data_IF_393947669911
#
_entry.id   IF_393947669911
#
_cell.length_a   1.000
_cell.length_b   1.000
_cell.length_c   1.000
_cell.angle_alpha   90.00
_cell.angle_beta   90.00
_cell.angle_gamma   90.00
#
_symmetry.space_group_name_H-M   'P 1'
#
loop_
_entity.id
_entity.type
_entity.pdbx_description
1 polymer ?
#
# COMPACT_ATOMS: atom_id res chain seq x y z
N UNK A 1 1.72 -19.25 46.06
CA UNK A 1 1.38 -18.31 45.35
C UNK A 1 2.89 -17.70 45.45
N UNK A 2 3.58 -17.80 44.45
CA UNK A 2 5.12 -17.22 43.87
C UNK A 2 5.36 -16.77 43.55
N UNK A 3 5.95 -15.26 42.98
CA UNK A 3 6.28 -14.70 41.75
C UNK A 3 7.67 -15.00 41.35
N UNK A 4 7.81 -14.98 40.10
CA UNK A 4 8.63 -15.44 39.03
C UNK A 4 9.98 -14.55 39.50
N UNK A 5 10.68 -14.59 40.00
CA UNK A 5 12.49 -14.63 40.11
C UNK A 5 13.00 -13.83 39.23
N UNK A 6 13.65 -12.71 39.41
CA UNK A 6 13.70 -11.46 38.28
C UNK A 6 14.92 -11.69 37.62
N UNK A 7 15.78 -12.93 38.40
CA UNK A 7 16.93 -13.35 37.69
C UNK A 7 16.73 -14.76 36.73
N UNK A 8 15.06 -14.80 36.46
CA UNK A 8 14.67 -15.87 35.32
C UNK A 8 14.52 -14.67 33.59
N UNK A 9 14.25 -13.64 34.03
CA UNK A 9 13.78 -12.74 32.62
C UNK A 9 15.34 -12.24 32.82
N UNK A 10 16.74 -11.76 33.18
CA UNK A 10 17.84 -11.63 32.61
C UNK A 10 18.58 -12.76 32.02
N UNK A 11 18.52 -14.11 32.34
CA UNK A 11 18.99 -15.45 31.79
C UNK A 11 18.19 -15.09 29.90
N UNK A 12 16.65 -15.36 30.04
CA UNK A 12 16.12 -15.19 28.84
C UNK A 12 16.35 -13.61 28.12
N UNK A 13 17.04 -13.05 28.46
CA UNK A 13 16.98 -11.57 27.91
C UNK A 13 18.57 -11.94 27.43
N UNK A 14 19.37 -12.64 28.01
CA UNK A 14 20.66 -12.95 27.43
C UNK A 14 20.24 -13.99 26.15
N UNK A 15 19.99 -15.12 26.67
CA UNK A 15 19.60 -15.75 25.70
C UNK A 15 19.17 -15.19 24.31
N UNK A 16 18.11 -14.21 24.33
CA UNK A 16 17.44 -13.64 23.30
C UNK A 16 18.44 -12.89 22.67
N UNK A 17 19.39 -12.31 22.88
CA UNK A 17 20.64 -11.77 22.46
C UNK A 17 21.63 -12.46 21.97
N UNK A 18 21.62 -13.50 22.18
CA UNK A 18 22.80 -14.73 21.82
C UNK A 18 21.99 -15.10 20.50
N UNK A 19 20.64 -15.81 20.47
CA UNK A 19 19.64 -15.60 19.19
C UNK A 19 19.75 -14.49 18.35
N UNK A 20 20.31 -13.50 18.75
CA UNK A 20 20.02 -12.18 17.77
C UNK A 20 21.49 -12.61 17.02
N UNK A 21 22.24 -12.73 17.70
CA UNK A 21 23.77 -13.16 17.25
C UNK A 21 24.05 -14.25 16.62
N UNK A 22 23.52 -15.15 16.75
CA UNK A 22 23.30 -16.73 15.79
C UNK A 22 21.89 -17.11 15.37
N UNK A 23 21.97 -16.58 14.30
CA UNK A 23 20.29 -16.48 13.80
C UNK A 23 19.94 -18.01 13.42
N UNK A 24 19.55 -18.45 14.53
CA UNK A 24 18.39 -19.47 14.36
C UNK A 24 17.21 -19.20 13.77
N UNK A 25 16.87 -18.37 12.48
CA UNK A 25 15.75 -18.46 12.26
C UNK A 25 15.27 -20.08 11.87
N UNK A 26 14.36 -20.13 11.75
CA UNK A 26 12.98 -21.02 11.65
C UNK A 26 13.19 -21.51 10.00
N UNK A 27 13.26 -22.70 9.33
CA UNK A 27 13.37 -22.96 7.90
C UNK A 27 12.91 -22.19 7.19
N UNK A 28 13.09 -21.06 6.20
CA UNK A 28 12.49 -20.49 5.45
C UNK A 28 12.02 -21.07 4.31
N UNK A 29 10.67 -20.51 3.56
CA UNK A 29 10.20 -21.57 2.68
C UNK A 29 11.20 -21.05 1.56
N UNK A 30 11.44 -21.92 0.66
CA UNK A 30 12.65 -21.88 -0.69
C UNK A 30 11.35 -21.75 -1.94
N UNK A 31 11.09 -20.69 -1.89
CA UNK A 31 10.54 -20.50 -3.33
C UNK A 31 11.00 -19.76 -4.60
N UNK A 32 10.63 -20.76 -5.42
CA UNK A 32 11.57 -20.52 -6.88
C UNK A 32 10.57 -20.27 -7.39
N UNK A 33 11.18 -18.50 -7.93
CA UNK A 33 10.74 -17.64 -9.10
C UNK A 33 9.97 -18.27 -10.18
N UNK A 34 8.28 -18.42 -10.49
CA UNK A 34 7.36 -18.93 -11.82
C UNK A 34 7.88 -17.70 -12.37
N UNK A 35 8.13 -18.39 -13.96
CA UNK A 35 7.66 -17.29 -15.17
C UNK A 35 6.49 -16.62 -15.41
N UNK A 36 5.65 -16.46 -14.38
CA UNK A 36 4.03 -16.28 -14.50
C UNK A 36 4.65 -14.68 -14.61
N UNK A 37 4.12 -13.89 -15.93
CA UNK A 37 3.76 -12.54 -16.05
C UNK A 37 2.59 -11.76 -16.21
N UNK A 38 2.04 -10.87 -15.98
CA UNK A 38 0.59 -10.64 -15.60
C UNK A 38 1.33 -9.10 -16.93
N UNK A 39 0.78 -9.01 -17.93
CA UNK A 39 1.03 -7.80 -17.97
C UNK A 39 -0.15 -6.72 -18.53
N UNK A 40 -0.29 -5.59 -18.31
CA UNK A 40 -1.65 -4.67 -18.09
C UNK A 40 -1.60 -3.72 -19.77
N UNK A 41 -2.51 -3.93 -20.47
CA UNK A 41 -2.94 -3.34 -21.98
C UNK A 41 -4.68 -4.07 -22.29
N UNK A 42 -5.03 -2.14 -21.48
CA UNK A 42 -6.16 -2.03 -22.16
C UNK A 42 -7.15 -1.30 -23.19
N UNK A 43 -6.24 -1.02 -24.38
CA UNK A 43 -6.82 -1.24 -25.92
C UNK A 43 -8.00 -1.82 -26.09
N UNK A 44 -8.13 -3.25 -24.97
CA UNK A 44 -9.49 -3.49 -25.48
C UNK A 44 -10.47 -3.64 -24.26
N UNK A 45 -10.30 -3.22 -23.36
CA UNK A 45 -11.27 -3.12 -22.15
C UNK A 45 -12.82 -3.14 -22.73
N UNK A 46 -12.95 -2.04 -23.88
CA UNK A 46 -14.35 -2.28 -24.11
C UNK A 46 -15.37 -3.50 -24.49
N UNK A 47 -14.56 -4.58 -24.82
CA UNK A 47 -15.01 -6.22 -25.64
C UNK A 47 -15.33 -6.94 -24.14
N UNK A 48 -14.94 -6.62 -22.70
CA UNK A 48 -14.95 -7.20 -21.68
C UNK A 48 -16.07 -7.10 -20.58
N UNK A 49 -16.80 -5.99 -20.97
CA UNK A 49 -17.84 -5.56 -20.28
C UNK A 49 -19.02 -6.20 -20.73
N UNK A 50 -19.41 -7.06 -21.55
CA UNK A 50 -20.28 -7.72 -22.90
C UNK A 50 -20.49 -9.07 -22.75
N UNK A 51 -19.42 -10.00 -22.38
CA UNK A 51 -19.08 -11.23 -22.95
C UNK A 51 -19.30 -12.19 -21.85
N UNK A 52 -20.25 -13.39 -21.56
CA UNK A 52 -20.48 -14.19 -20.72
C UNK A 52 -19.28 -15.35 -20.58
N UNK A 53 -19.05 -15.75 -22.14
CA UNK A 53 -18.09 -16.25 -22.32
C UNK A 53 -17.23 -15.99 -23.68
N UNK A 54 -16.18 -15.71 -23.47
CA UNK A 54 -14.88 -15.17 -24.65
C UNK A 54 -14.92 -16.41 -26.33
N UNK A 55 -14.82 -15.20 -27.07
CA UNK A 55 -14.90 -16.02 -28.64
C UNK A 55 -14.10 -16.93 -28.55
N UNK A 56 -13.75 -18.07 -29.17
CA UNK A 56 -12.65 -19.11 -29.27
C UNK A 56 -12.09 -18.45 -30.51
N UNK A 57 -12.39 -18.05 -31.43
CA UNK A 57 -11.52 -17.99 -32.33
C UNK A 57 -10.92 -16.75 -32.45
N UNK A 58 -10.96 -16.08 -31.44
CA UNK A 58 -10.25 -14.91 -31.17
C UNK A 58 -8.78 -15.28 -30.50
N UNK A 59 -9.29 -16.73 -29.90
CA UNK A 59 -7.74 -17.18 -28.64
C UNK A 59 -6.87 -17.84 -29.09
N UNK A 60 -6.68 -17.97 -30.55
CA UNK A 60 -6.09 -18.50 -31.42
C UNK A 60 -4.37 -18.26 -30.82
N UNK A 61 -3.73 -17.39 -30.72
CA UNK A 61 -3.15 -16.63 -31.70
C UNK A 61 -1.61 -15.96 -30.95
N UNK A 62 -2.36 -16.11 -28.96
CA UNK A 62 -0.89 -16.13 -28.21
C UNK A 62 -1.05 -16.96 -26.31
N UNK A 63 -1.00 -18.11 -27.06
CA UNK A 63 -1.09 -19.08 -25.63
C UNK A 63 -0.30 -18.64 -24.73
N UNK A 64 0.52 -17.71 -24.55
CA UNK A 64 1.47 -18.08 -23.30
C UNK A 64 1.80 -16.64 -22.41
N UNK A 65 1.19 -15.42 -22.89
CA UNK A 65 0.91 -14.50 -21.80
C UNK A 65 -0.74 -14.20 -21.38
N UNK A 66 -0.74 -14.20 -20.07
CA UNK A 66 -2.60 -13.78 -19.64
C UNK A 66 -2.89 -12.90 -18.94
N UNK A 67 -4.21 -12.24 -19.54
CA UNK A 67 -4.32 -10.84 -18.74
C UNK A 67 -3.61 -9.84 -19.83
N UNK A 68 -4.79 -8.59 -20.24
CA UNK A 68 -4.22 -7.77 -20.77
C UNK A 68 -5.57 -6.58 -20.79
N UNK A 69 -5.35 -5.15 -19.49
CA UNK A 69 -5.80 -3.79 -19.45
C UNK A 69 -4.60 -3.37 -19.21
N UNK A 70 -3.90 -2.25 -18.70
CA UNK A 70 -3.54 -0.37 -19.54
C UNK A 70 -4.20 0.61 -20.03
N UNK A 71 -5.13 1.48 -18.82
CA UNK A 71 -4.47 2.63 -18.26
C UNK A 71 -4.88 3.51 -19.88
N UNK A 72 -5.80 3.72 -20.11
CA UNK A 72 -5.64 5.93 -20.26
C UNK A 72 -5.30 6.39 -19.13
N UNK A 73 -4.80 7.51 -19.45
CA UNK A 73 -4.28 8.39 -18.07
C UNK A 73 -4.41 8.35 -16.92
N UNK A 74 -3.99 7.83 -15.85
CA UNK A 74 -4.35 7.98 -14.38
C UNK A 74 -4.92 8.68 -14.14
N UNK A 75 -6.05 9.00 -14.01
CA UNK A 75 -6.83 10.34 -13.45
C UNK A 75 -6.25 11.35 -12.52
N UNK A 76 -5.42 10.91 -12.07
CA UNK A 76 -4.55 11.77 -10.91
C UNK A 76 -3.16 12.47 -11.50
N UNK A 77 -2.42 11.60 -12.49
CA UNK A 77 -1.47 11.98 -13.13
C UNK A 77 -1.49 13.60 -13.31
N UNK A 78 -0.78 14.92 -13.24
CA UNK A 78 -0.64 15.79 -13.68
C UNK A 78 0.48 15.95 -14.51
N UNK A 79 1.55 15.45 -14.73
CA UNK A 79 1.94 15.40 -15.22
C UNK A 79 3.67 14.52 -15.39
N UNK A 80 4.50 14.05 -16.85
CA UNK A 80 5.31 12.90 -16.43
C UNK A 80 6.49 12.42 -17.63
N UNK A 81 7.61 12.51 -17.29
CA UNK A 81 8.90 12.44 -17.63
C UNK A 81 9.06 10.82 -17.93
N UNK A 82 9.24 9.92 -19.11
CA UNK A 82 9.78 8.89 -19.21
C UNK A 82 11.35 8.52 -18.92
N UNK A 83 11.28 7.72 -17.46
CA UNK A 83 12.65 6.97 -16.69
C UNK A 83 13.07 8.72 -15.91
N UNK A 84 12.41 9.54 -15.48
CA UNK A 84 13.10 10.69 -14.70
C UNK A 84 11.85 11.07 -13.65
N UNK A 85 10.57 11.40 -13.93
CA UNK A 85 9.20 11.62 -12.68
C UNK A 85 7.71 11.31 -13.02
N UNK A 86 7.28 11.28 -12.39
CA UNK A 86 5.79 10.91 -12.51
C UNK A 86 4.76 12.18 -11.67
N UNK A 87 4.14 12.83 -11.47
CA UNK A 87 3.40 14.05 -10.60
C UNK A 87 2.33 13.63 -10.62
N UNK A 88 1.71 13.21 -9.41
CA UNK A 88 0.44 13.30 -8.91
C UNK A 88 -0.26 13.99 -8.12
N UNK A 89 -1.66 14.11 -8.63
CA UNK A 89 -2.70 14.85 -8.22
C UNK A 89 -2.98 14.27 -6.41
N UNK A 90 -2.74 14.39 -5.10
CA UNK A 90 -3.39 13.65 -4.33
C UNK A 90 -4.07 14.46 -3.67
N UNK A 91 -5.57 14.16 -3.25
CA UNK A 91 -6.83 14.74 -2.69
C UNK A 91 -6.29 13.91 -1.52
N UNK A 92 -6.70 14.70 0.15
CA UNK A 92 -5.91 14.86 1.09
C UNK A 92 -7.02 15.10 2.48
N UNK A 93 -7.66 14.08 3.25
CA UNK A 93 -8.43 14.57 4.60
C UNK A 93 -7.69 14.53 5.69
N UNK A 94 -7.39 15.59 6.51
CA UNK A 94 -6.62 15.63 7.90
C UNK A 94 -7.34 16.62 9.07
N UNK A 95 -6.86 15.86 10.15
CA UNK A 95 -7.16 17.03 11.61
C UNK A 95 -5.78 17.65 12.05
N UNK A 96 -5.13 17.28 11.47
CA UNK A 96 -3.00 18.22 11.43
C UNK A 96 -3.85 19.75 11.99
N UNK A 97 -2.82 20.50 12.41
CA UNK A 97 -3.01 21.88 12.52
C UNK A 97 -2.59 22.55 11.17
N UNK A 98 -3.47 23.39 10.64
CA UNK A 98 -2.25 23.54 9.32
C UNK A 98 -1.33 25.10 9.97
N UNK A 99 -0.01 24.90 9.20
CA UNK A 99 1.17 25.87 9.97
C UNK A 99 1.03 27.03 8.34
N UNK A 100 0.75 28.09 8.85
CA UNK A 100 0.92 29.38 7.57
C UNK A 100 1.96 29.60 7.47
N UNK A 101 2.34 29.03 6.03
CA UNK A 101 3.24 29.54 5.10
C UNK A 101 3.24 31.03 4.94
N UNK A 102 4.26 31.36 4.08
CA UNK A 102 4.26 33.23 3.62
C UNK A 102 3.83 33.23 2.00
N UNK A 103 2.73 32.16 2.01
CA UNK A 103 2.70 32.36 0.52
C UNK A 103 1.11 32.04 0.08
N UNK A 104 0.36 31.90 -0.67
CA UNK A 104 -1.08 32.25 -0.55
C UNK A 104 -1.61 30.65 -1.31
N UNK A 105 -0.54 30.08 -1.64
CA UNK A 105 -0.85 28.56 -1.95
C UNK A 105 -0.58 27.03 -1.50
N UNK A 106 0.39 27.83 -0.70
CA UNK A 106 1.22 26.68 0.13
C UNK A 106 0.67 26.59 1.67
N UNK A 107 0.28 25.60 2.25
CA UNK A 107 -0.12 25.45 3.77
C UNK A 107 0.76 24.22 4.24
N UNK A 108 2.19 24.16 5.04
CA UNK A 108 2.12 22.76 5.62
C UNK A 108 1.18 22.50 6.87
N UNK A 109 1.27 21.09 7.70
CA UNK A 109 0.11 20.64 8.27
C UNK A 109 1.49 20.27 9.25
N UNK A 110 1.36 20.43 10.67
CA UNK A 110 1.86 20.25 11.60
C UNK A 110 1.94 18.65 12.14
N UNK A 111 2.79 18.02 12.97
CA UNK A 111 2.36 16.88 13.68
C UNK A 111 1.47 17.55 14.96
N UNK A 112 0.68 18.00 15.16
CA UNK A 112 -0.16 18.43 16.22
C UNK A 112 -1.32 18.08 15.75
N UNK A 113 -2.28 17.62 17.05
CA UNK A 113 -4.15 17.56 16.93
C UNK A 113 -5.16 18.81 16.49
N UNK A 114 -6.17 18.72 15.65
CA UNK A 114 -6.59 19.41 15.72
C UNK A 114 -8.22 18.85 16.14
N UNK A 115 -9.20 19.26 16.69
CA UNK A 115 -10.65 19.41 16.36
C UNK A 115 -11.14 19.24 14.84
N UNK A 116 -10.43 19.98 14.07
CA UNK A 116 -11.02 20.41 12.67
C UNK A 116 -10.77 19.52 11.70
N UNK A 117 -11.33 18.95 10.96
CA UNK A 117 -11.35 18.02 9.89
C UNK A 117 -11.11 18.84 8.97
N UNK A 118 -9.79 18.71 8.18
CA UNK A 118 -9.76 20.03 6.86
C UNK A 118 -9.54 19.23 5.38
N UNK A 119 -9.92 19.51 4.45
CA UNK A 119 -9.97 18.73 3.19
C UNK A 119 -8.69 19.78 2.13
N UNK A 120 -8.67 18.80 1.28
CA UNK A 120 -7.15 19.83 0.31
C UNK A 120 -6.78 18.80 -0.68
N UNK A 121 -5.65 19.40 -1.34
CA UNK A 121 -5.20 18.67 -1.99
C UNK A 121 -3.51 19.20 -2.45
N UNK A 122 -2.78 18.50 -2.98
CA UNK A 122 -1.39 18.25 -3.06
C UNK A 122 -0.64 17.86 -4.32
N UNK A 123 0.11 18.28 -5.27
CA UNK A 123 0.79 17.79 -6.25
C UNK A 123 2.12 17.14 -5.67
N UNK A 124 2.50 15.93 -5.66
CA UNK A 124 3.28 14.70 -5.56
C UNK A 124 4.28 14.37 -6.40
N UNK A 125 5.53 14.81 -6.59
CA UNK A 125 6.18 14.51 -8.07
C UNK A 125 7.28 13.17 -7.32
N UNK A 126 7.38 12.09 -7.66
CA UNK A 126 8.17 11.12 -7.70
C UNK A 126 9.23 10.78 -8.85
N UNK A 127 10.20 10.88 -8.50
CA UNK A 127 11.68 10.95 -8.95
C UNK A 127 12.76 9.46 -9.08
N UNK A 128 12.82 9.52 -10.52
CA UNK A 128 13.42 8.14 -10.57
C UNK A 128 14.91 8.40 -10.04
N UNK A 129 15.34 7.10 -9.35
CA UNK A 129 17.12 7.24 -8.93
C UNK A 129 17.50 6.86 -10.60
N UNK A 130 18.28 7.83 -10.76
CA UNK A 130 19.38 7.36 -11.64
C UNK A 130 20.55 6.18 -11.93
N UNK A 131 20.52 6.00 -13.02
CA UNK A 131 21.67 4.54 -13.26
C UNK A 131 23.00 4.91 -12.50
N UNK A 132 23.34 5.77 -12.07
CA UNK A 132 24.59 5.99 -11.01
C UNK A 132 24.37 5.57 -9.63
N UNK A 133 23.11 6.47 -9.51
CA UNK A 133 22.48 6.18 -7.98
C UNK A 133 22.47 4.67 -8.01
N UNK A 134 21.32 4.50 -8.51
CA UNK A 134 21.08 2.57 -8.26
C UNK A 134 21.91 1.97 -9.01
N UNK A 135 23.49 2.34 -9.16
CA UNK A 135 24.47 1.35 -9.24
C UNK A 135 25.49 1.86 -7.69
N UNK A 136 25.98 3.71 -7.39
CA UNK A 136 26.57 3.54 -5.58
C UNK A 136 25.44 3.34 -4.75
N UNK A 137 24.68 3.41 -4.47
CA UNK A 137 23.38 2.69 -3.34
C UNK A 137 23.84 1.07 -3.60
N UNK A 138 24.57 0.58 -4.42
CA UNK A 138 24.57 -0.98 -4.05
C UNK A 138 25.67 -0.96 -3.31
N UNK A 139 25.71 -2.07 -2.35
CA UNK A 139 27.00 -2.19 -1.21
C UNK A 139 28.35 -3.14 -2.37
N UNK A 140 29.33 -2.49 -1.85
CA UNK A 140 30.51 -2.43 -2.63
C UNK A 140 31.44 -3.56 -1.83
N UNK A 141 32.15 -3.88 -2.95
CA UNK A 141 33.39 -4.77 -2.47
C UNK A 141 33.13 -6.30 -2.62
N UNK A 142 33.50 -7.07 -1.31
CA UNK A 142 33.27 -8.39 -0.85
C UNK A 142 31.74 -8.55 -0.04
N UNK A 143 31.14 -7.22 0.22
CA UNK A 143 29.76 -7.27 0.92
C UNK A 143 28.98 -7.19 -0.41
N UNK A 144 29.06 -6.43 -1.54
CA UNK A 144 28.60 -6.50 -2.57
C UNK A 144 28.12 -7.49 -3.80
N UNK A 145 29.34 -8.44 -3.36
CA UNK A 145 29.94 -9.59 -3.99
C UNK A 145 28.99 -10.79 -3.33
N UNK A 146 28.55 -10.85 -2.31
CA UNK A 146 27.75 -11.50 -1.36
C UNK A 146 26.26 -11.12 -1.88
N UNK A 147 25.94 -10.07 -1.63
CA UNK A 147 24.77 -9.94 -1.56
C UNK A 147 24.52 -10.34 -3.47
N UNK A 148 24.92 -10.22 -4.30
CA UNK A 148 25.16 -9.80 -5.10
C UNK A 148 24.72 -11.55 -6.12
N UNK A 149 25.37 -12.19 -5.23
CA UNK A 149 25.71 -13.10 -5.05
C UNK A 149 24.33 -14.67 -4.37
N UNK A 150 23.04 -14.06 -3.56
CA UNK A 150 22.38 -14.47 -2.95
C UNK A 150 21.34 -14.24 -4.41
N UNK A 151 20.14 -15.25 -4.47
CA UNK A 151 18.91 -14.91 -5.05
C UNK A 151 17.96 -13.44 -5.35
N UNK A 152 17.53 -13.09 -5.98
CA UNK A 152 16.66 -12.38 -6.06
C UNK A 152 16.03 -11.50 -5.29
N UNK A 153 15.36 -12.42 -4.10
CA UNK A 153 14.72 -11.70 -3.12
C UNK A 153 15.61 -11.26 -1.84
N UNK A 154 17.07 -11.28 -2.31
CA UNK A 154 17.64 -10.96 -0.95
C UNK A 154 19.05 -9.67 -1.29
N UNK A 155 18.65 -9.36 -3.09
CA UNK A 155 19.05 -7.95 -3.40
C UNK A 155 18.84 -6.36 -3.08
N UNK A 156 17.33 -6.63 -2.29
CA UNK A 156 16.59 -5.33 -2.43
C UNK A 156 17.02 -4.60 -0.74
N UNK A 157 18.02 -4.11 -0.60
CA UNK A 157 18.11 -3.20 0.18
C UNK A 157 18.51 -2.16 -0.17
N UNK A 158 17.91 -1.65 -1.29
CA UNK A 158 18.54 0.14 -1.81
C UNK A 158 18.36 1.14 -0.97
N UNK A 159 18.85 1.60 0.34
CA UNK A 159 18.47 2.53 1.30
C UNK A 159 18.50 3.95 -0.11
N UNK A 160 17.36 4.38 -0.34
CA UNK A 160 17.23 5.82 -0.80
C UNK A 160 16.59 6.78 0.35
N UNK A 161 16.59 8.13 -0.23
CA UNK A 161 15.64 8.98 0.79
C UNK A 161 14.58 9.55 -0.23
N UNK A 162 13.53 9.37 1.02
CA UNK A 162 12.35 10.18 0.69
C UNK A 162 12.10 11.76 0.23
N UNK A 163 13.11 12.19 0.97
CA UNK A 163 13.12 14.28 0.95
C UNK A 163 14.00 14.20 -0.32
N UNK A 164 14.85 12.90 -0.84
CA UNK A 164 15.97 12.68 -2.32
C UNK A 164 14.85 12.47 -3.57
N UNK A 165 14.07 11.66 -3.53
CA UNK A 165 13.25 11.21 -4.88
C UNK A 165 11.63 11.31 -4.48
N UNK A 166 11.10 12.63 -3.83
CA UNK A 166 9.75 13.28 -3.82
C UNK A 166 9.57 14.41 -3.20
N UNK A 167 8.96 14.83 -3.73
CA UNK A 167 8.58 16.47 -3.49
C UNK A 167 7.07 16.94 -3.08
N UNK A 168 6.69 17.74 -2.28
CA UNK A 168 5.08 17.88 -2.65
C UNK A 168 4.94 19.28 -2.50
N UNK A 169 3.93 20.04 -3.83
CA UNK A 169 3.99 21.01 -4.15
C UNK A 169 2.55 21.72 -3.59
N UNK A 170 2.38 22.76 -3.82
CA UNK A 170 0.94 23.33 -4.15
C UNK A 170 -0.30 22.39 -2.82
N UNK A 171 0.33 22.55 -1.92
CA UNK A 171 -0.49 22.01 -0.62
C UNK A 171 -1.75 23.37 -0.49
N UNK A 172 -2.86 22.67 -0.98
CA UNK A 172 -4.30 23.60 -1.20
C UNK A 172 -5.51 23.72 -0.47
N UNK A 173 -5.50 23.71 0.72
CA UNK A 173 -7.20 23.74 1.35
C UNK A 173 -7.91 24.01 0.43
N UNK A 174 -8.88 22.82 0.49
CA UNK A 174 -10.06 22.79 -0.08
C UNK A 174 -11.25 22.94 0.41
N UNK A 175 -12.59 23.79 0.15
CA UNK A 175 -13.92 23.63 1.13
C UNK A 175 -14.64 22.07 0.68
N UNK A 176 -14.79 21.59 1.06
CA UNK A 176 -15.60 20.17 1.50
C UNK A 176 -16.39 20.19 0.11
N UNK A 177 -17.53 20.77 -0.41
CA UNK A 177 -17.83 21.09 -1.89
C UNK A 177 -16.92 20.39 -2.88
N UNK A 178 -15.50 21.31 -3.00
CA UNK A 178 -14.87 21.62 -4.08
C UNK A 178 -13.78 20.13 -4.03
N UNK A 179 -13.48 19.90 -2.68
CA UNK A 179 -12.91 18.25 -2.59
C UNK A 179 -14.02 17.47 -3.10
N UNK A 180 -14.69 17.31 -2.80
CA UNK A 180 -16.21 16.20 -3.55
C UNK A 180 -16.41 16.40 -4.58
N UNK A 181 -16.33 17.55 -4.83
CA UNK A 181 -16.38 17.84 -6.64
C UNK A 181 -15.22 16.91 -7.68
N UNK A 182 -13.99 16.90 -6.70
CA UNK A 182 -12.77 17.02 -7.16
C UNK A 182 -12.49 15.27 -7.56
N UNK A 183 -13.19 14.83 -6.33
CA UNK A 183 -13.34 13.27 -6.08
C UNK A 183 -14.02 12.70 -6.81
N UNK A 184 -14.84 13.45 -7.12
CA UNK A 184 -16.43 12.75 -7.99
C UNK A 184 -15.63 12.76 -9.56
N UNK A 185 -14.95 13.48 -10.00
CA UNK A 185 -14.60 13.77 -11.07
C UNK A 185 -13.43 12.64 -11.44
N UNK A 186 -12.46 13.01 -10.61
CA UNK A 186 -11.60 11.61 -10.71
C UNK A 186 -12.24 10.19 -10.39
N UNK A 187 -13.21 9.57 -9.84
CA UNK A 187 -13.74 8.98 -9.96
C UNK A 187 -14.78 8.41 -11.09
N UNK A 188 -15.25 9.48 -11.81
CA UNK A 188 -16.22 9.94 -13.06
C UNK A 188 -15.29 9.67 -14.25
N UNK A 189 -13.93 10.30 -14.40
CA UNK A 189 -12.89 9.92 -15.03
C UNK A 189 -12.35 8.20 -14.76
N UNK A 190 -11.91 7.60 -14.28
CA UNK A 190 -11.97 6.52 -14.06
C UNK A 190 -13.08 5.03 -14.47
N UNK A 191 -12.73 4.44 -15.13
CA UNK A 191 -13.52 3.67 -15.27
C UNK A 191 -14.04 2.80 -14.60
N UNK A 192 -12.75 2.10 -13.59
CA UNK A 192 -13.80 1.11 -12.63
C UNK A 192 -14.27 1.64 -11.43
N UNK A 193 -14.34 2.97 -11.02
CA UNK A 193 -14.96 4.09 -10.64
C UNK A 193 -14.10 3.47 -9.43
N UNK A 194 -13.02 3.38 -9.03
CA UNK A 194 -12.26 3.17 -7.33
C UNK A 194 -11.97 4.44 -6.88
N UNK A 195 -12.13 4.26 -5.45
CA UNK A 195 -11.78 5.04 -4.42
C UNK A 195 -10.51 4.30 -4.30
N UNK A 196 -9.24 4.79 -3.48
CA UNK A 196 -8.37 4.36 -2.98
C UNK A 196 -8.31 5.57 -1.80
N UNK A 197 -8.23 5.02 -0.52
CA UNK A 197 -7.92 5.70 0.51
C UNK A 197 -7.20 4.94 1.42
N UNK A 198 -5.72 5.72 1.77
CA UNK A 198 -4.57 5.56 2.53
C UNK A 198 -4.47 5.93 3.89
N UNK A 199 -4.60 4.96 4.65
CA UNK A 199 -4.16 5.68 5.96
C UNK A 199 -3.00 5.06 6.46
N UNK A 200 -1.64 6.23 7.11
CA UNK A 200 -0.55 6.04 7.58
C UNK A 200 -0.49 5.78 8.92
N UNK A 201 0.79 5.00 9.03
CA UNK A 201 1.23 4.52 10.29
C UNK A 201 1.78 5.35 11.45
N UNK A 202 2.57 5.21 12.35
CA UNK A 202 2.95 5.41 13.10
C UNK A 202 4.40 6.28 12.93
N UNK A 203 4.71 7.67 13.38
CA UNK A 203 5.75 7.96 12.56
C UNK A 203 5.91 8.69 11.28
N UNK A 204 5.27 9.06 10.76
CA UNK A 204 4.80 9.63 9.29
C UNK A 204 4.23 11.27 9.44
N UNK A 205 4.87 11.92 8.80
CA UNK A 205 4.30 13.78 8.73
C UNK A 205 3.43 13.64 8.11
N UNK A 206 3.11 14.80 7.00
CA UNK A 206 2.15 14.88 6.64
C UNK A 206 2.85 14.72 4.77
N UNK A 207 3.68 15.41 4.76
CA UNK A 207 4.17 15.14 3.49
C UNK A 207 4.95 13.52 3.10
N UNK A 208 5.07 13.08 4.26
CA UNK A 208 5.31 11.60 3.62
C UNK A 208 3.87 10.48 3.27
N UNK A 209 3.32 10.86 3.63
CA UNK A 209 2.03 10.77 3.97
C UNK A 209 1.04 10.54 2.94
N UNK A 210 1.15 11.54 1.71
CA UNK A 210 0.51 12.02 0.46
C UNK A 210 1.82 11.03 -0.43
N UNK A 211 2.95 11.27 0.01
CA UNK A 211 4.42 10.75 -0.78
C UNK A 211 3.81 9.18 -0.87
N UNK A 212 3.65 8.41 0.09
CA UNK A 212 3.43 7.12 0.28
C UNK A 212 2.15 6.76 -0.63
N UNK A 213 1.21 7.23 -0.46
CA UNK A 213 -0.07 7.37 -1.48
C UNK A 213 0.25 6.96 -3.16
N UNK A 214 1.01 8.78 -3.30
CA UNK A 214 1.06 8.72 -4.63
C UNK A 214 1.99 7.39 -5.12
N UNK A 215 3.20 6.45 -4.77
CA UNK A 215 3.62 5.62 -4.69
C UNK A 215 3.15 4.06 -4.42
N UNK A 216 2.11 4.11 -3.85
CA UNK A 216 1.34 3.04 -3.89
C UNK A 216 0.88 2.69 -5.07
N UNK A 217 -0.38 4.26 -5.68
CA UNK A 217 -0.85 4.15 -6.67
C UNK A 217 -0.24 4.02 -7.97
N UNK A 218 1.11 4.32 -7.97
CA UNK A 218 2.05 4.48 -8.70
C UNK A 218 2.46 3.26 -9.05
N UNK A 219 2.83 1.56 -7.94
CA UNK A 219 3.37 0.62 -8.12
C UNK A 219 2.41 -0.17 -7.97
N UNK A 220 1.06 -0.17 -7.83
CA UNK A 220 -0.13 -0.71 -7.60
C UNK A 220 -1.13 -0.33 -9.40
N UNK A 221 -0.59 -0.41 -9.99
CA UNK A 221 -0.92 0.62 -10.83
C UNK A 221 -2.47 0.95 -11.05
N UNK A 222 -2.73 1.83 -9.91
CA UNK A 222 -4.26 2.34 -9.35
C UNK A 222 -4.44 3.62 -10.29
N UNK A 223 -5.75 3.02 -11.58
CA UNK A 223 -6.58 4.14 -11.83
C UNK A 223 -7.72 4.19 -11.04
N UNK A 224 -7.64 5.24 -10.37
CA UNK A 224 -9.00 5.71 -9.59
C UNK A 224 -8.65 6.86 -9.23
N UNK A 225 -9.84 7.43 -8.09
CA UNK A 225 -9.16 8.41 -7.05
C UNK A 225 -8.44 8.16 -5.86
N UNK A 226 -7.66 9.16 -5.89
CA UNK A 226 -6.63 8.65 -4.62
C UNK A 226 -6.88 9.84 -3.47
N UNK A 227 -6.94 9.31 -2.30
CA UNK A 227 -7.35 9.91 -0.93
C UNK A 227 -6.21 9.57 -0.10
N UNK A 228 -5.72 10.22 0.68
CA UNK A 228 -4.73 10.43 1.91
C UNK A 228 -5.16 10.88 2.96
N UNK A 229 -5.87 9.95 4.18
CA UNK A 229 -6.55 10.43 5.71
C UNK A 229 -5.07 10.67 6.42
N UNK A 230 -4.47 11.68 6.99
CA UNK A 230 -3.04 12.03 7.32
C UNK A 230 -3.98 12.58 8.54
N UNK A 231 -3.52 12.02 10.00
CA UNK A 231 -3.55 11.48 11.20
C UNK A 231 -2.70 12.41 12.06
N UNK A 232 -2.28 12.68 12.68
CA UNK A 232 -1.35 14.21 13.59
C UNK A 232 -0.61 13.29 14.40
N UNK A 233 0.39 12.20 13.95
CA UNK A 233 1.34 10.97 14.50
C UNK A 233 2.74 12.31 14.78
N UNK A 234 3.04 12.07 15.64
CA UNK A 234 3.91 13.25 16.64
C UNK A 234 5.33 13.08 15.85
N UNK A 235 5.85 11.87 15.51
CA UNK A 235 6.88 11.81 15.30
C UNK A 235 7.98 11.80 16.42
N UNK A 236 9.01 10.61 16.13
CA UNK A 236 9.74 10.04 16.98
C UNK A 236 9.52 8.94 17.93
N UNK A 237 10.52 7.94 17.99
CA UNK A 237 9.89 6.78 18.86
C UNK A 237 9.41 6.77 20.62
N UNK A 238 9.88 7.60 21.12
CA UNK A 238 9.34 8.62 22.73
C UNK A 238 7.91 8.58 22.46
N UNK A 239 7.46 9.54 21.29
CA UNK A 239 5.71 10.15 21.20
C UNK A 239 4.91 8.56 21.07
N UNK A 240 5.41 7.26 21.18
CA UNK A 240 4.89 6.35 20.75
C UNK A 240 3.38 6.27 21.41
N UNK A 241 3.54 6.71 22.85
CA UNK A 241 2.33 6.70 23.77
C UNK A 241 1.38 7.94 23.27
N UNK A 242 1.92 9.09 23.33
CA UNK A 242 1.21 10.31 23.02
C UNK A 242 0.47 10.22 21.48
N UNK A 243 1.15 9.53 20.48
CA UNK A 243 0.36 8.83 19.64
C UNK A 243 -0.66 7.83 19.64
N UNK A 244 -0.69 7.32 20.61
CA UNK A 244 -1.89 6.17 21.32
C UNK A 244 -3.06 7.26 21.49
N UNK A 245 -3.00 8.20 22.33
CA UNK A 245 -3.60 9.20 22.83
C UNK A 245 -4.09 10.06 21.81
N UNK A 246 -3.33 10.96 20.75
CA UNK A 246 -3.81 11.19 19.37
C UNK A 246 -4.56 10.44 18.25
N UNK A 247 -3.90 9.10 18.49
CA UNK A 247 -5.72 8.33 17.83
C UNK A 247 -6.67 7.95 18.29
N UNK A 248 -6.55 8.25 19.58
CA UNK A 248 -8.15 8.44 20.09
C UNK A 248 -8.60 9.68 20.23
N UNK A 249 -8.44 10.76 20.29
CA UNK A 249 -8.92 12.23 19.87
C UNK A 249 -9.36 11.94 18.35
N UNK A 250 -8.62 11.61 17.51
CA UNK A 250 -8.51 11.53 15.77
C UNK A 250 -9.70 11.01 15.54
N UNK A 251 -10.33 9.75 16.76
CA UNK A 251 -11.87 8.95 16.28
C UNK A 251 -12.86 9.49 15.69
N UNK A 252 -13.13 10.63 15.99
CA UNK A 252 -14.31 11.50 15.96
C UNK A 252 -14.14 11.85 14.64
N UNK A 253 -12.99 13.17 13.68
CA UNK A 253 -12.56 13.43 13.07
C UNK A 253 -12.13 12.51 11.58
N UNK A 254 -11.92 10.90 11.77
CA UNK A 254 -11.64 10.44 11.14
C UNK A 254 -13.22 9.71 11.03
N UNK A 255 -14.15 9.14 11.70
CA UNK A 255 -15.59 8.81 11.50
C UNK A 255 -16.09 10.04 10.39
N UNK A 256 -16.38 11.37 10.90
CA UNK A 256 -16.49 12.66 10.27
C UNK A 256 -16.75 12.22 8.46
N UNK A 257 -14.99 11.65 7.99
CA UNK A 257 -14.11 11.74 7.20
C UNK A 257 -14.96 10.40 6.47
N UNK A 258 -15.53 9.56 6.83
CA UNK A 258 -15.75 8.36 6.40
C UNK A 258 -17.29 8.51 5.99
N UNK A 259 -18.18 9.19 7.17
CA UNK A 259 -19.66 9.61 6.93
C UNK A 259 -19.96 10.35 5.70
N UNK A 260 -18.79 11.81 5.64
CA UNK A 260 -18.74 12.72 4.51
C UNK A 260 -18.08 11.68 3.07
N UNK A 261 -17.43 10.53 3.50
CA UNK A 261 -17.32 10.08 2.17
C UNK A 261 -18.43 9.46 1.79
N UNK A 262 -18.35 9.01 2.63
CA UNK A 262 -19.48 7.61 1.83
C UNK A 262 -21.55 8.57 1.55
N UNK A 263 -21.24 9.49 1.97
CA UNK A 263 -22.79 10.43 1.31
C UNK A 263 -22.68 10.87 0.01
N UNK A 264 -21.14 11.77 0.08
CA UNK A 264 -20.60 12.23 -1.17
C UNK A 264 -19.96 11.45 -2.76
N UNK A 265 -19.48 10.40 -2.77
CA UNK A 265 -18.98 9.23 -3.49
C UNK A 265 -20.69 8.97 -4.71
N UNK A 266 -19.84 8.73 -5.95
CA UNK A 266 -20.98 8.46 -6.71
C UNK A 266 -21.73 6.86 -6.40
N UNK A 267 -23.08 6.58 -6.23
CA UNK A 267 -23.55 5.37 -6.50
C UNK A 267 -23.13 3.72 -7.26
N UNK A 268 -22.25 3.06 -6.34
CA UNK A 268 -21.78 2.28 -7.79
C UNK A 268 -19.88 2.18 -7.24
N UNK A 269 -20.13 3.47 -6.82
CA UNK A 269 -18.01 3.15 -6.77
C UNK A 269 -17.55 2.37 -5.28
N UNK A 270 -16.15 1.88 -5.83
CA UNK A 270 -15.75 0.96 -5.00
C UNK A 270 -14.61 1.19 -4.18
N UNK A 271 -15.28 1.53 -2.93
CA UNK A 271 -14.29 2.40 -1.87
C UNK A 271 -13.11 0.97 -1.44
N UNK A 272 -12.07 1.36 -1.72
CA UNK A 272 -11.20 0.64 -0.91
C UNK A 272 -10.17 1.36 -0.10
N UNK A 273 -10.12 0.80 1.25
CA UNK A 273 -9.63 1.41 2.45
C UNK A 273 -7.91 0.75 2.62
N UNK A 274 -6.80 1.04 2.75
CA UNK A 274 -5.73 0.48 2.95
C UNK A 274 -4.80 1.40 4.17
N UNK A 275 -4.67 -0.01 4.85
CA UNK A 275 -4.37 1.12 6.27
C UNK A 275 -2.94 0.22 6.78
N UNK A 276 -1.96 0.95 7.02
CA UNK A 276 -0.69 0.59 7.91
C UNK A 276 -0.24 0.69 9.26
N UNK A 277 0.09 -0.53 10.02
CA UNK A 277 0.75 -0.02 11.10
C UNK A 277 -0.25 0.64 12.40
N UNK A 278 -0.24 1.40 13.20
CA UNK A 278 -0.58 2.17 13.87
C UNK A 278 -2.22 2.62 13.51
N UNK A 279 -2.11 2.59 12.04
CA UNK A 279 -3.40 3.95 11.81
C UNK A 279 -4.50 2.82 11.93
N UNK A 280 -4.26 1.30 12.18
CA UNK A 280 -5.24 0.10 11.83
C UNK A 280 -5.73 0.52 13.23
N UNK A 281 -5.64 1.33 14.82
CA UNK A 281 -6.05 1.66 15.57
C UNK A 281 -7.37 2.79 14.99
N UNK A 282 -6.65 3.88 15.07
CA UNK A 282 -7.49 4.44 14.45
C UNK A 282 -8.91 3.96 13.38
N UNK A 283 -8.57 3.16 12.10
CA UNK A 283 -9.15 2.14 11.72
C UNK A 283 -10.42 1.86 12.37
N UNK A 284 -10.21 0.70 13.04
CA UNK A 284 -10.75 -0.25 13.79
C UNK A 284 -11.81 0.07 14.61
N UNK A 285 -11.10 0.95 15.69
CA UNK A 285 -11.84 2.08 16.38
C UNK A 285 -13.30 3.10 15.72
N UNK A 286 -12.65 3.46 14.70
CA UNK A 286 -13.93 4.35 14.15
C UNK A 286 -14.72 3.00 13.21
N UNK A 287 -15.05 2.95 12.33
CA UNK A 287 -15.46 1.35 11.67
C UNK A 287 -16.14 1.02 12.77
N UNK A 288 -15.84 0.53 14.12
CA UNK A 288 -16.48 -0.16 15.07
C UNK A 288 -17.85 0.87 16.27
N UNK A 289 -17.73 2.40 15.65
CA UNK A 289 -18.67 3.09 15.94
C UNK A 289 -19.47 3.75 14.94
N UNK A 290 -19.18 2.95 13.90
CA UNK A 290 -20.57 3.45 12.81
C UNK A 290 -21.17 2.33 12.60
N UNK A 291 -22.77 3.15 12.48
CA UNK A 291 -23.43 2.29 12.30
C UNK A 291 -23.66 0.53 11.38
N UNK A 292 -23.98 -0.36 12.07
CA UNK A 292 -23.78 -1.51 11.38
C UNK A 292 -25.61 -1.14 10.25
N UNK A 293 -24.95 -1.79 8.99
CA UNK A 293 -25.60 -1.15 7.41
C UNK A 293 -27.05 -1.87 7.69
N UNK A 294 -28.16 -0.70 8.51
CA UNK A 294 -29.47 -1.32 8.13
C UNK A 294 -30.73 -0.19 7.77
N UNK A 295 -30.70 -0.77 5.85
CA UNK A 295 -31.75 -0.29 5.18
C UNK A 295 -31.75 0.93 4.23
N UNK A 296 -31.95 0.37 3.17
CA UNK A 296 -31.56 1.54 1.72
C UNK A 296 -29.97 1.43 1.98
N UNK A 297 -29.26 1.85 0.72
CA UNK A 297 -27.98 1.58 -0.09
C UNK A 297 -26.72 2.41 0.97
N UNK A 298 -26.43 2.09 1.94
CA UNK A 298 -24.94 2.46 2.67
C UNK A 298 -24.00 1.86 1.82
N UNK A 299 -23.07 2.65 1.35
CA UNK A 299 -21.81 2.32 0.47
C UNK A 299 -20.80 1.46 1.27
N UNK A 300 -20.84 0.14 1.56
CA UNK A 300 -20.11 -0.80 1.81
C UNK A 300 -18.61 -1.11 1.32
N UNK A 301 -17.52 -0.60 2.16
CA UNK A 301 -16.30 -0.48 1.43
C UNK A 301 -15.94 -2.04 0.86
N UNK A 302 -15.41 -1.40 -0.86
CA UNK A 302 -15.08 -2.80 -1.61
C UNK A 302 -14.11 -3.77 -0.99
N UNK A 303 -13.43 -2.93 -0.30
CA UNK A 303 -12.08 -3.59 0.34
C UNK A 303 -11.16 -2.86 1.75
N UNK A 304 -11.27 -3.79 2.54
CA UNK A 304 -10.38 -3.22 3.95
C UNK A 304 -9.21 -3.72 4.10
N UNK A 305 -8.23 -3.27 4.08
CA UNK A 305 -6.59 -3.68 3.82
C UNK A 305 -5.92 -3.54 4.70
N UNK A 306 -5.69 -4.56 6.29
CA UNK A 306 -5.07 -3.97 7.34
C UNK A 306 -3.66 -4.74 7.15
N UNK A 307 -2.71 -3.63 6.85
CA UNK A 307 -1.59 -3.81 6.74
C UNK A 307 -0.88 -3.90 7.87
N UNK A 308 0.38 -4.81 8.86
CA UNK A 308 0.97 -4.97 9.56
C UNK A 308 0.60 -4.47 10.96
N UNK A 309 -0.84 -4.53 11.24
CA UNK A 309 -1.57 -4.05 12.16
C UNK A 309 -0.99 -3.96 13.68
N UNK A 310 -0.75 -2.85 13.99
CA UNK A 310 0.01 -2.39 15.47
C UNK A 310 -1.72 -2.44 16.31
N UNK A 311 -2.27 -3.19 16.47
CA UNK A 311 -3.68 -3.14 17.32
C UNK A 311 -3.39 -4.66 17.99
N UNK A 312 -3.94 -4.50 19.45
CA UNK A 312 -3.50 -5.52 20.32
C UNK A 312 -4.36 -6.67 19.96
N UNK A 313 -4.02 -8.13 20.15
CA UNK A 313 -4.95 -9.28 19.53
C UNK A 313 -6.12 -9.23 20.05
N UNK A 314 -6.48 -8.75 21.30
CA UNK A 314 -7.74 -9.37 22.00
C UNK A 314 -8.59 -7.62 21.79
N UNK A 315 -8.23 -6.40 21.46
CA UNK A 315 -8.42 -4.84 20.68
C UNK A 315 -8.95 -5.42 19.20
N UNK A 316 -8.20 -6.61 18.50
CA UNK A 316 -8.60 -6.55 16.75
C UNK A 316 -9.49 -7.75 16.93
N UNK A 317 -9.40 -9.11 17.92
CA UNK A 317 -10.69 -10.02 17.98
C UNK A 317 -12.12 -8.94 18.43
N UNK A 318 -12.27 -8.22 18.96
CA UNK A 318 -13.57 -7.18 19.86
C UNK A 318 -14.00 -6.22 18.88
N UNK A 319 -13.07 -5.82 18.37
CA UNK A 319 -13.74 -4.97 16.77
C UNK A 319 -13.60 -5.36 15.54
N UNK A 320 -13.20 -6.39 15.59
CA UNK A 320 -13.11 -7.33 14.27
C UNK A 320 -14.50 -7.34 13.36
N UNK A 321 -15.22 -8.09 13.90
CA UNK A 321 -16.69 -8.34 13.47
C UNK A 321 -17.30 -7.08 12.78
N UNK A 322 -17.63 -6.31 13.48
CA UNK A 322 -17.95 -4.78 13.37
C UNK A 322 -16.88 -4.36 11.83
N UNK A 323 -15.58 -4.11 12.16
CA UNK A 323 -14.33 -3.59 10.76
C UNK A 323 -15.46 -4.68 9.68
N UNK A 324 -15.28 -6.19 10.07
CA UNK A 324 -15.97 -6.82 8.61
C UNK A 324 -17.03 -6.93 8.11
N UNK A 325 -18.43 -6.43 8.99
CA UNK A 325 -19.49 -6.08 8.37
C UNK A 325 -19.44 -4.47 7.62
N UNK A 326 -18.85 -3.69 7.75
CA UNK A 326 -18.58 -2.74 6.42
C UNK A 326 -17.84 -2.75 5.62
N UNK A 327 -17.25 -3.93 5.09
CA UNK A 327 -16.73 -4.42 3.79
C UNK A 327 -17.09 -5.91 3.44
N UNK A 328 -16.96 -5.63 1.68
CA UNK A 328 -17.34 -6.81 1.20
C UNK A 328 -15.99 -7.87 1.05
N UNK A 329 -14.48 -7.08 1.50
CA UNK A 329 -13.84 -8.08 2.15
C UNK A 329 -12.97 -7.10 2.80
N UNK A 330 -12.56 -7.85 3.65
CA UNK A 330 -11.54 -7.65 4.54
C UNK A 330 -10.18 -8.32 4.90
N UNK A 331 -8.91 -7.76 4.33
CA UNK A 331 -7.30 -8.42 4.29
C UNK A 331 -6.99 -8.26 5.65
N UNK A 332 -6.30 -9.35 6.34
CA UNK A 332 -5.25 -9.15 7.27
C UNK A 332 -3.68 -9.32 6.80
N UNK A 333 -2.76 -8.23 6.33
CA UNK A 333 -1.59 -8.79 6.23
C UNK A 333 -0.70 -8.63 7.53
N UNK A 334 -0.20 -10.15 7.90
CA UNK A 334 0.61 -10.07 8.44
C UNK A 334 1.94 -10.84 8.61
N UNK A 335 3.32 -10.53 9.52
CA UNK A 335 4.66 -11.04 9.33
C UNK A 335 4.94 -11.10 10.90
N UNK A 336 4.94 -12.64 10.94
CA UNK A 336 5.77 -13.11 12.29
C UNK A 336 7.08 -12.58 12.71
N UNK A 337 7.32 -12.02 12.03
CA UNK A 337 8.87 -11.21 12.28
C UNK A 337 8.94 -9.89 11.95
N UNK A 338 7.99 -9.14 11.79
CA UNK A 338 8.00 -7.47 11.72
C UNK A 338 8.46 -7.09 13.06
N UNK A 339 9.84 -6.20 12.68
CA UNK A 339 10.88 -6.09 14.19
C UNK A 339 10.08 -4.68 14.22
N UNK A 340 9.52 -4.15 14.03
CA UNK A 340 8.41 -2.89 14.16
C UNK A 340 7.55 -3.19 15.53
N UNK A 341 7.06 -4.25 15.07
CA UNK A 341 5.36 -4.91 15.64
C UNK A 341 5.85 -6.30 16.36
N UNK A 342 7.01 -6.52 16.91
CA UNK A 342 7.44 -6.99 17.93
C UNK A 342 8.17 -6.15 19.17
N UNK A 343 8.78 -5.01 18.62
CA UNK A 343 9.43 -3.81 19.66
C UNK A 343 8.07 -3.34 20.20
N UNK A 344 6.75 -3.04 19.46
CA UNK A 344 5.48 -2.26 20.09
C UNK A 344 5.11 -3.48 20.81
N UNK A 345 4.88 -4.70 20.54
CA UNK A 345 4.68 -5.67 21.59
C UNK A 345 5.12 -5.83 22.67
N UNK A 346 6.36 -5.78 22.88
CA UNK A 346 6.84 -5.29 24.20
C UNK A 346 6.64 -4.01 24.92
N UNK A 347 6.51 -3.19 24.35
CA UNK A 347 6.18 -1.68 24.94
C UNK A 347 4.69 -1.26 25.47
N UNK A 348 3.78 -2.14 25.01
CA UNK A 348 2.55 -2.53 25.13
C UNK A 348 2.26 -3.55 26.20
N UNK A 349 2.93 -4.49 25.88
CA UNK A 349 3.02 -5.88 27.18
C UNK A 349 1.80 -6.54 26.51
N UNK A 350 1.25 -6.65 25.24
CA UNK A 350 0.37 -7.54 24.47
C UNK A 350 0.76 -7.59 23.26
N UNK A 351 0.91 -9.02 22.68
CA UNK A 351 0.94 -9.16 21.08
C UNK A 351 0.04 -8.65 20.15
N UNK A 352 1.30 -7.73 19.19
CA UNK A 352 -0.25 -7.33 18.06
C UNK A 352 -0.46 -8.54 16.93
N UNK A 353 -1.39 -8.19 16.39
CA UNK A 353 -2.44 -9.17 15.66
C UNK A 353 -1.56 -9.08 14.05
N UNK A 354 -0.64 -7.70 13.97
CA UNK A 354 0.01 -8.24 12.51
C UNK A 354 1.91 -9.06 12.68
N UNK A 355 1.82 -9.40 14.13
CA UNK A 355 2.83 -10.48 14.62
C UNK A 355 3.04 -11.16 15.61
N UNK A 356 1.48 -11.49 15.84
CA UNK A 356 1.22 -12.51 16.84
C UNK A 356 1.99 -13.69 16.54
N UNK A 357 1.98 -14.63 17.70
CA UNK A 357 2.57 -16.06 17.13
C UNK A 357 1.59 -16.97 16.82
N UNK A 358 0.18 -16.63 17.21
CA UNK A 358 -1.31 -16.99 16.63
C UNK A 358 -1.93 -16.25 15.96
N UNK A 359 -2.01 -16.29 14.59
CA UNK A 359 -2.35 -15.41 13.55
C UNK A 359 -4.04 -15.44 13.80
N UNK A 360 -4.72 -14.02 13.77
CA UNK A 360 -5.65 -13.97 14.04
C UNK A 360 -6.98 -14.41 13.29
N UNK A 361 -7.97 -15.32 13.25
CA UNK A 361 -8.24 -15.96 12.33
C UNK A 361 -10.30 -15.64 12.76
N UNK A 362 -11.06 -15.10 12.16
CA UNK A 362 -12.34 -14.78 12.21
C UNK A 362 -13.18 -14.88 10.89
N UNK A 363 -14.55 -14.83 10.76
CA UNK A 363 -15.39 -15.22 9.86
C UNK A 363 -14.77 -13.85 9.09
N UNK A 364 -15.40 -14.26 7.61
CA UNK A 364 -15.03 -13.03 7.11
C UNK A 364 -13.66 -12.11 6.77
N UNK A 365 -12.69 -12.70 7.50
CA UNK A 365 -11.35 -11.94 7.66
C UNK A 365 -10.35 -13.23 6.48
N UNK A 366 -9.53 -12.80 5.47
CA UNK A 366 -8.34 -12.84 5.14
C UNK A 366 -7.47 -12.88 5.83
N UNK A 367 -7.03 -13.41 6.57
CA UNK A 367 -5.67 -13.27 7.17
C UNK A 367 -4.36 -14.18 6.12
N UNK A 368 -3.81 -13.27 5.77
CA UNK A 368 -2.27 -13.69 5.36
C UNK A 368 -1.00 -13.26 5.66
N UNK A 369 -0.32 -14.55 6.04
CA UNK A 369 1.06 -14.58 7.04
C UNK A 369 2.12 -13.87 5.53
N UNK A 370 3.12 -13.41 5.36
CA UNK A 370 4.02 -12.76 5.33
C UNK A 370 4.81 -13.57 5.24
N UNK A 371 5.83 -14.24 5.78
CA UNK A 371 7.18 -14.89 6.46
C UNK A 371 7.92 -14.84 5.29
N UNK A 372 8.03 -14.67 4.04
CA UNK A 372 8.54 -14.47 3.18
C UNK A 372 9.20 -13.09 2.39
N UNK A 373 8.02 -12.24 2.76
CA UNK A 373 7.55 -11.26 2.26
C UNK A 373 8.01 -10.30 3.66
N UNK A 374 8.56 -8.84 3.48
CA UNK A 374 8.49 -8.02 4.51
C UNK A 374 7.42 -6.81 4.22
N UNK A 375 6.69 -7.40 5.55
CA UNK A 375 5.49 -6.70 5.67
C UNK A 375 6.15 -4.65 6.06
N UNK A 376 6.98 -4.85 6.21
CA UNK A 376 7.32 -3.58 6.94
C UNK A 376 7.56 -2.92 4.80
N UNK A 377 6.28 -2.08 5.04
CA UNK A 377 5.95 -0.90 3.99
C UNK A 377 6.52 0.04 4.62
N UNK A 378 6.90 -0.06 5.97
CA UNK A 378 8.20 0.99 6.48
C UNK A 378 9.90 0.23 6.60
N UNK A 379 10.08 -0.14 5.30
CA UNK A 379 11.35 -0.35 4.92
C UNK A 379 12.00 1.29 5.02
N UNK A 380 12.48 2.36 5.76
CA UNK A 380 12.70 3.88 5.99
C UNK A 380 13.53 4.52 4.97
N UNK A 381 12.92 3.89 3.57
CA UNK A 381 14.48 4.35 2.96
C UNK A 381 13.99 3.81 1.16
N UNK A 382 13.41 3.21 0.97
CA UNK A 382 12.88 2.75 -0.34
C UNK A 382 10.94 2.19 -0.52
N UNK A 383 10.62 3.19 -0.90
CA UNK A 383 8.80 2.29 -0.90
C UNK A 383 8.09 1.77 -1.65
N UNK A 384 8.91 1.47 -2.64
CA UNK A 384 8.23 0.33 -3.85
C UNK A 384 9.43 -0.91 -3.04
N UNK A 385 9.90 -0.82 -1.58
CA UNK A 385 11.03 -2.35 -1.22
C UNK A 385 10.21 -3.86 -1.23
N UNK A 386 8.80 -3.64 -1.27
CA UNK A 386 8.38 -5.04 -1.46
C UNK A 386 7.36 -4.87 -2.74
N UNK A 387 7.79 -5.25 -4.26
CA UNK A 387 7.07 -5.34 -5.57
C UNK A 387 5.86 -6.59 -5.16
N UNK A 388 6.44 -7.47 -3.96
CA UNK A 388 5.60 -8.91 -4.29
C UNK A 388 4.33 -8.72 -3.34
N UNK A 389 4.42 -7.80 -2.42
CA UNK A 389 2.79 -7.15 -1.49
C UNK A 389 1.73 -6.45 -2.12
N UNK A 390 2.85 -5.31 -3.42
CA UNK A 390 2.05 -4.48 -4.28
C UNK A 390 1.59 -5.52 -5.38
N UNK A 391 2.11 -6.40 -5.58
CA UNK A 391 0.95 -7.52 -6.77
C UNK A 391 0.22 -8.19 -6.07
N UNK A 392 0.54 -8.61 -4.81
CA UNK A 392 -0.59 -8.89 -4.18
C UNK A 392 -2.05 -8.20 -3.48
N UNK A 393 -1.30 -6.80 -3.20
CA UNK A 393 -2.82 -5.23 -2.99
C UNK A 393 -3.16 -5.31 -4.20
N UNK A 394 -2.35 -5.69 -5.36
CA UNK A 394 -3.30 -4.97 -6.75
C UNK A 394 -4.01 -6.12 -7.11
N UNK A 395 -3.61 -7.81 -6.77
CA UNK A 395 -5.13 -8.60 -6.92
C UNK A 395 -6.68 -8.21 -5.77
N UNK A 396 -5.90 -7.71 -4.82
CA UNK A 396 -7.04 -7.44 -3.59
C UNK A 396 -7.65 -6.09 -3.91
N UNK A 397 -7.19 -5.20 -4.53
CA UNK A 397 -8.00 -3.87 -4.85
C UNK A 397 -8.28 -3.57 -6.09
N UNK A 398 -7.51 -3.89 -7.15
CA UNK A 398 -8.18 -4.12 -8.62
C UNK A 398 -8.68 -4.95 -9.03
N UNK A 399 -8.60 -6.68 -8.83
CA UNK A 399 -9.20 -7.90 -8.96
C UNK A 399 -10.04 -8.15 -7.92
N UNK A 400 -10.70 -7.28 -7.01
CA UNK A 400 -11.43 -7.79 -6.02
C UNK A 400 -11.20 -9.17 -5.55
N UNK A 401 -10.11 -10.08 -5.70
CA UNK A 401 -10.05 -11.69 -5.74
C UNK A 401 -9.54 -11.76 -3.65
N UNK A 402 -10.04 -12.71 -3.18
CA UNK A 402 -9.95 -13.36 -2.25
C UNK A 402 -8.82 -14.04 -2.18
N UNK A 403 -8.01 -14.64 -1.29
CA UNK A 403 -7.29 -15.17 -0.79
C UNK A 403 -7.40 -16.64 -1.50
N UNK A 404 -8.54 -17.47 -1.48
CA UNK A 404 -8.75 -18.79 -2.06
C UNK A 404 -8.58 -18.30 -3.63
N UNK A 405 -8.58 -16.98 -3.82
CA UNK A 405 -8.63 -16.72 -5.75
C UNK A 405 -6.80 -16.57 -6.23
N UNK A 406 -6.14 -16.59 -5.61
CA UNK A 406 -4.75 -15.69 -5.62
C UNK A 406 -4.01 -17.27 -6.04
N UNK A 407 -3.42 -17.71 -6.76
CA UNK A 407 -2.66 -18.93 -6.97
C UNK A 407 -1.66 -18.81 -6.50
N UNK A 408 -0.76 -18.10 -5.51
CA UNK A 408 0.08 -17.94 -4.23
C UNK A 408 0.16 -18.71 -3.27
N UNK A 409 -1.40 -18.68 -3.00
CA UNK A 409 -1.64 -18.39 -1.33
C UNK A 409 -2.30 -19.97 -1.23
N UNK A 410 -1.10 -20.63 -0.17
CA UNK A 410 -1.77 -21.97 0.91
C UNK A 410 -2.09 -21.62 1.76
N UNK A 411 -3.88 -22.54 1.98
CA UNK A 411 -4.74 -22.38 2.79
C UNK A 411 -4.02 -23.44 4.23
N UNK A 412 -3.62 -22.40 5.14
CA UNK A 412 -3.28 -23.46 6.31
C UNK A 412 -4.72 -23.74 7.60
N UNK A 413 -4.47 -24.48 8.52
CA UNK A 413 -5.09 -24.65 9.19
C UNK A 413 -4.18 -24.43 10.71
N UNK A 414 -5.04 -23.47 11.58
CA UNK A 414 -4.79 -23.40 13.01
C UNK A 414 -5.80 -24.30 13.63
N UNK A 415 -5.23 -25.45 14.61
CA UNK A 415 -6.89 -26.38 15.30
C UNK A 415 -7.52 -25.70 16.41
N UNK A 416 -8.84 -26.05 16.00
CA UNK A 416 -9.91 -25.39 16.50
C UNK A 416 -10.13 -24.03 16.27
N UNK A 417 -9.37 -23.40 15.65
CA UNK A 417 -9.34 -21.70 15.19
C UNK A 417 -10.12 -21.31 14.09
N UNK A 418 -9.81 -22.29 12.69
CA UNK A 418 -10.24 -22.21 11.44
C UNK A 418 -8.90 -22.39 10.70
N UNK A 419 -8.95 -21.55 9.57
CA UNK A 419 -7.72 -21.17 8.69
C UNK A 419 -6.96 -19.90 8.32
N UNK A 420 -5.98 -19.67 7.74
CA UNK A 420 -5.20 -18.79 7.70
C UNK A 420 -4.68 -18.99 6.08
N UNK A 421 -4.31 -18.32 5.60
CA UNK A 421 -3.30 -18.69 4.30
C UNK A 421 -1.57 -18.05 4.32
N UNK A 422 -1.02 -18.81 3.80
CA UNK A 422 0.26 -18.05 3.66
C UNK A 422 0.89 -17.59 2.35
N UNK A 423 1.47 -16.82 1.63
CA UNK A 423 2.29 -16.63 0.40
C UNK A 423 2.95 -17.46 0.44
N UNK A 424 2.94 -18.53 -0.56
CA UNK A 424 3.78 -19.65 -0.81
C UNK A 424 4.42 -20.35 -2.22
N UNK A 425 4.24 -18.87 -2.96
CA UNK A 425 4.85 -19.03 -4.38
C UNK A 425 4.97 -17.83 -4.31
N UNK A 426 5.78 -17.31 -5.35
CA UNK A 426 6.09 -15.54 -5.86
C UNK A 426 4.78 -14.68 -6.40
N UNK A 427 3.88 -13.93 -5.91
CA UNK A 427 3.19 -12.87 -6.67
C UNK A 427 3.17 -13.07 -7.75
N UNK A 428 2.27 -13.09 -8.85
CA UNK A 428 2.79 -13.20 -10.79
C UNK A 428 3.30 -11.48 -10.96
N UNK A 429 4.56 -11.36 -11.80
CA UNK A 429 5.06 -10.45 -12.13
C UNK A 429 4.00 -9.32 -13.13
N UNK A 430 3.71 -8.63 -12.34
CA UNK A 430 3.36 -7.47 -13.17
C UNK A 430 3.85 -6.43 -13.85
N UNK A 431 3.48 -6.42 -14.72
CA UNK A 431 4.42 -5.79 -15.89
C UNK A 431 2.81 -4.57 -16.57
N UNK A 432 3.25 -3.46 -16.40
CA UNK A 432 2.60 -2.12 -16.77
C UNK A 432 3.15 -0.98 -18.18
N UNK A 433 2.56 -0.62 -18.64
CA UNK A 433 2.56 0.47 -19.12
C UNK A 433 1.40 1.37 -19.37
N UNK A 434 2.19 2.98 -19.10
CA UNK A 434 0.93 4.48 -18.64
C UNK A 434 1.00 4.93 -20.26
N UNK A 435 -0.20 5.61 -20.59
CA UNK A 435 -0.45 5.53 -21.91
C UNK A 435 -0.72 7.09 -22.16
N UNK A 436 0.43 7.79 -21.69
CA UNK A 436 0.28 9.39 -21.77
C UNK A 436 0.03 10.03 -23.36
N UNK A 437 -1.28 11.09 -22.91
CA UNK A 437 -1.00 11.73 -24.57
C UNK A 437 0.03 12.80 -24.59
N UNK A 438 1.18 12.63 -25.39
CA UNK A 438 1.75 13.79 -25.29
C UNK A 438 1.63 15.12 -26.08
N UNK A 439 0.43 14.80 -26.71
CA UNK A 439 -0.13 16.15 -27.35
C UNK A 439 -1.32 16.66 -26.03
N UNK A 440 -1.37 16.37 -25.06
CA UNK A 440 -1.91 17.35 -23.98
C UNK A 440 -0.98 18.40 -22.85
N UNK A 441 0.83 17.98 -22.92
CA UNK A 441 1.76 18.11 -22.31
C UNK A 441 1.77 19.11 -23.70
N UNK A 442 2.27 20.76 -23.25
CA UNK A 442 2.31 22.00 -23.87
C UNK A 442 3.62 21.86 -24.17
N UNK A 443 4.70 21.01 -24.30
CA UNK A 443 5.67 20.94 -24.78
C UNK A 443 6.22 20.51 -26.34
N UNK A 444 6.91 21.80 -26.60
CA UNK A 444 7.30 21.78 -28.50
C UNK A 444 7.71 20.60 -29.21
N UNK A 445 6.80 20.38 -29.71
CA UNK A 445 6.86 19.44 -30.95
C UNK A 445 8.87 19.74 -31.74
N UNK A 446 9.86 18.98 -31.09
CA UNK A 446 10.67 19.25 -32.47
C UNK A 446 10.88 17.42 -32.83
N UNK A 447 10.66 17.93 -34.89
CA UNK A 447 9.97 17.01 -35.28
C UNK A 447 11.08 15.47 -35.34
N UNK A 448 10.36 14.26 -35.73
CA UNK A 448 10.43 13.57 -36.50
C UNK A 448 9.37 12.98 -37.06
N UNK A 449 9.05 13.31 -38.66
CA UNK A 449 8.49 12.59 -39.78
C UNK A 449 8.77 11.03 -39.39
N UNK A 450 8.28 9.75 -38.70
CA UNK A 450 8.66 8.68 -39.33
C UNK A 450 7.36 8.47 -38.60
N UNK A 451 6.01 7.30 -39.20
CA UNK A 451 4.56 6.94 -38.74
C UNK A 451 5.21 5.29 -38.20
N UNK A 452 6.41 4.87 -38.79
CA UNK A 452 6.88 3.36 -38.50
C UNK A 452 7.52 3.05 -36.69
N UNK A 453 8.30 4.61 -36.65
CA UNK A 453 8.47 4.86 -35.31
C UNK A 453 7.48 4.63 -34.08
N UNK A 454 6.09 4.64 -34.56
CA UNK A 454 4.84 4.77 -33.40
C UNK A 454 4.71 3.64 -32.34
N UNK A 455 5.61 2.20 -32.92
CA UNK A 455 5.57 1.05 -32.33
C UNK A 455 6.30 0.91 -31.41
N UNK A 456 7.08 1.66 -30.95
CA UNK A 456 7.72 1.88 -29.55
C UNK A 456 7.08 1.71 -28.20
N UNK A 457 6.25 0.59 -27.85
CA UNK A 457 5.60 0.61 -26.64
C UNK A 457 7.08 0.57 -25.41
N UNK A 458 6.68 1.63 -24.63
CA UNK A 458 7.41 1.47 -23.56
C UNK A 458 6.92 0.61 -22.31
N UNK A 459 7.42 -0.65 -21.55
CA UNK A 459 7.10 -1.93 -21.27
C UNK A 459 7.92 -1.17 -19.69
N UNK A 460 6.97 -0.65 -18.75
CA UNK A 460 7.62 -0.65 -17.50
C UNK A 460 7.92 -2.66 -17.19
N UNK A 461 8.58 -2.74 -17.44
CA UNK A 461 9.20 -4.01 -16.53
C UNK A 461 10.32 -3.88 -15.29
N UNK A 462 10.05 -4.03 -13.91
CA UNK A 462 11.00 -4.01 -13.08
C UNK A 462 11.75 -4.76 -13.47
N UNK A 463 12.60 -4.81 -14.67
CA UNK A 463 13.50 -5.38 -15.02
C UNK A 463 14.98 -5.54 -14.02
N UNK A 464 15.29 -6.21 -13.29
CA UNK A 464 16.55 -6.17 -12.87
C UNK A 464 17.89 -7.03 -13.98
N UNK A 465 17.75 -6.34 -15.16
CA UNK A 465 18.97 -6.53 -16.11
C UNK A 465 19.59 -7.85 -16.09
N UNK A 466 19.12 -8.04 -17.76
CA UNK A 466 19.19 -9.23 -18.16
C UNK A 466 20.46 -9.61 -18.14
N UNK A 467 20.44 -11.17 -17.65
CA UNK A 467 21.84 -12.12 -17.75
C UNK A 467 22.94 -11.90 -18.85
N UNK A 468 23.89 -11.56 -18.97
CA UNK A 468 24.90 -12.11 -19.99
C UNK A 468 25.33 -13.20 -19.37
N UNK A 469 24.84 -14.20 -20.71
CA UNK A 469 25.77 -15.55 -20.10
C UNK A 469 27.19 -15.73 -20.68
N UNK A 470 27.68 -15.77 -19.46
CA UNK A 470 29.41 -16.24 -19.70
C UNK A 470 29.55 -17.93 -20.21
N UNK A 471 30.68 -17.67 -21.15
CA UNK A 471 30.58 -19.07 -21.77
C UNK A 471 31.23 -20.17 -20.52
#
# INVERSE_FOLDING_TARGET
MERPTTSYIYWTACCALLLLSTGCRLPKLFLTPTENVLIYDTSYEQDLVGQTEPDPDSLEYDFRWRYRDSLAEPVTVEDYSEGQFSKWRVLFATNRNPQRSDGVRNVSFQNEYSENLRYGRCSVTLTEPTEEELKAARPDGFLGKLVGALPQPWQHEVIFDEAKYTSVENVTPLPDSDFYSQLNANIEASRQKDVLVFVHGFNVDFESSVSRLAQIARDMPFNGAIVSYSWPSQGGVENYQRDGEVIDDSIDPFMQFLDDLKANVPAGSKVNLVVHSMGNRLVMRSLSRLNPISGEPDIRFENIVLCAPDVGVDEFKRLGDDVIEQANRTTLYRCLNDSALIASSYKNGEERAGASLAPVVMEGLDTVECAVIDTSILGHSYYGSNPHMLRDLFCVVKEGKGASERPWMKKQKLPWQGHYWIISDWPVQLQWAWHFDQNKTGILQAGFEDPEKSANLSRHTVELLPHKRAQ
#
